data_IF_230797850717
#
_entry.id   IF_230797850717
#
_cell.length_a   1.000
_cell.length_b   1.000
_cell.length_c   1.000
_cell.angle_alpha   90.00
_cell.angle_beta   90.00
_cell.angle_gamma   90.00
#
_symmetry.space_group_name_H-M   'P 1'
#
loop_
_entity.id
_entity.type
_entity.pdbx_description
1 polymer ?
#
# COMPACT_ATOMS: atom_id res chain seq x y z
N UNK A 1 -49.12 -40.26 48.22
CA UNK A 1 -47.98 -40.01 47.89
C UNK A 1 -48.29 -39.98 45.76
N UNK A 2 -49.22 -40.66 45.50
CA UNK A 2 -49.58 -40.77 44.34
C UNK A 2 -49.99 -39.71 43.32
N UNK A 3 -50.59 -38.79 44.06
CA UNK A 3 -51.59 -37.65 43.33
C UNK A 3 -50.34 -36.50 42.95
N UNK A 4 -49.36 -36.14 43.69
CA UNK A 4 -47.82 -35.10 43.42
C UNK A 4 -47.09 -36.17 42.18
N UNK A 5 -47.30 -37.02 41.71
CA UNK A 5 -46.56 -37.47 40.93
C UNK A 5 -47.04 -37.13 39.47
N UNK A 6 -48.81 -37.19 39.63
CA UNK A 6 -49.59 -37.41 38.19
C UNK A 6 -49.98 -35.64 37.72
N UNK A 7 -49.74 -34.67 38.83
CA UNK A 7 -49.93 -33.27 38.41
C UNK A 7 -48.72 -33.24 38.47
N UNK A 8 -46.95 -33.44 38.69
CA UNK A 8 -45.80 -33.17 37.59
C UNK A 8 -46.07 -33.78 36.49
N UNK A 9 -46.58 -34.66 36.18
CA UNK A 9 -46.68 -35.43 34.68
C UNK A 9 -47.45 -35.02 33.91
N UNK A 10 -48.53 -34.03 34.70
CA UNK A 10 -49.47 -33.36 33.86
C UNK A 10 -49.17 -32.07 33.25
N UNK A 11 -48.49 -31.37 34.33
CA UNK A 11 -47.41 -30.12 34.16
C UNK A 11 -46.49 -30.32 33.57
N UNK A 12 -45.90 -31.31 33.01
CA UNK A 12 -44.55 -31.81 32.27
C UNK A 12 -44.89 -31.83 30.66
N UNK A 13 -46.19 -32.75 30.66
CA UNK A 13 -46.87 -33.08 28.90
C UNK A 13 -47.15 -31.83 28.69
N UNK A 14 -48.01 -30.86 29.43
CA UNK A 14 -48.52 -29.78 29.41
C UNK A 14 -47.14 -28.70 28.82
N UNK A 15 -46.51 -28.75 29.48
CA UNK A 15 -44.97 -27.72 29.05
C UNK A 15 -44.21 -28.55 27.80
N UNK A 16 -44.48 -29.81 27.51
CA UNK A 16 -44.13 -30.48 26.48
C UNK A 16 -45.03 -30.26 24.98
N UNK A 17 -46.26 -30.18 25.05
CA UNK A 17 -46.95 -29.77 24.64
C UNK A 17 -47.10 -28.32 23.85
N UNK A 18 -46.52 -27.15 24.67
CA UNK A 18 -46.66 -25.61 24.58
C UNK A 18 -45.08 -25.51 23.59
N UNK A 19 -44.25 -26.76 23.52
CA UNK A 19 -43.17 -26.63 22.61
C UNK A 19 -43.41 -27.43 21.57
N UNK A 20 -44.55 -26.99 20.52
CA UNK A 20 -44.68 -27.49 19.24
C UNK A 20 -43.33 -26.42 18.47
N UNK A 21 -42.29 -26.79 17.98
CA UNK A 21 -41.62 -26.01 17.12
C UNK A 21 -41.98 -25.67 15.72
N UNK A 22 -42.19 -24.29 16.19
CA UNK A 22 -43.02 -23.80 14.76
C UNK A 22 -42.17 -23.70 13.98
N UNK A 23 -42.82 -24.54 12.92
CA UNK A 23 -42.66 -24.97 11.43
C UNK A 23 -42.04 -24.07 11.05
N UNK A 24 -41.16 -23.66 10.68
CA UNK A 24 -40.27 -22.35 10.26
C UNK A 24 -40.73 -22.80 8.64
N UNK A 25 -41.68 -21.77 8.69
CA UNK A 25 -42.15 -22.33 6.67
C UNK A 25 -40.74 -21.34 6.18
N UNK A 26 -40.15 -22.35 5.45
CA UNK A 26 -38.73 -21.84 3.99
C UNK A 26 -39.67 -21.60 2.94
N UNK A 27 -39.62 -20.32 2.76
CA UNK A 27 -39.64 -19.69 1.43
C UNK A 27 -37.54 -20.05 0.55
N UNK A 28 -38.44 -20.49 -0.62
CA UNK A 28 -37.09 -20.69 -1.83
C UNK A 28 -37.38 -19.06 -2.51
N UNK A 29 -35.92 -18.53 -2.96
CA UNK A 29 -35.44 -17.65 -3.43
C UNK A 29 -35.12 -18.28 -4.48
N UNK A 30 -34.86 -17.89 -5.67
CA UNK A 30 -34.26 -17.94 -7.04
C UNK A 30 -33.65 -16.83 -7.56
N UNK A 31 -32.98 -16.67 -8.39
CA UNK A 31 -32.07 -15.82 -9.55
C UNK A 31 -30.79 -15.88 -10.29
N UNK A 32 -30.43 -15.36 -10.75
CA UNK A 32 -29.21 -15.12 -11.73
C UNK A 32 -28.30 -14.11 -11.09
N UNK A 33 -26.82 -14.12 -11.39
CA UNK A 33 -26.06 -13.55 -10.78
C UNK A 33 -25.32 -13.27 -12.24
N UNK A 34 -25.18 -11.79 -12.74
CA UNK A 34 -23.93 -11.36 -13.65
C UNK A 34 -23.30 -10.44 -12.93
N UNK A 35 -21.78 -10.12 -14.12
CA UNK A 35 -21.41 -8.87 -13.91
C UNK A 35 -22.33 -7.90 -14.96
N UNK A 36 -22.06 -6.76 -13.53
CA UNK A 36 -23.19 -5.38 -13.92
C UNK A 36 -22.45 -4.93 -15.16
N UNK A 37 -21.43 -5.11 -15.89
CA UNK A 37 -21.15 -4.10 -16.69
C UNK A 37 -20.92 -4.59 -18.15
N UNK A 38 -20.61 -6.23 -18.33
CA UNK A 38 -20.99 -7.21 -19.37
C UNK A 38 -22.28 -8.34 -19.41
N UNK A 39 -23.20 -7.84 -18.31
CA UNK A 39 -24.30 -8.55 -18.16
C UNK A 39 -23.77 -10.23 -18.61
N UNK A 40 -22.38 -10.82 -18.41
CA UNK A 40 -22.29 -11.91 -18.40
C UNK A 40 -22.45 -12.91 -17.20
N UNK A 41 -22.87 -14.43 -17.44
CA UNK A 41 -23.53 -15.08 -16.02
C UNK A 41 -21.87 -15.25 -15.12
N UNK A 42 -21.98 -15.16 -13.93
CA UNK A 42 -21.05 -15.54 -12.99
C UNK A 42 -21.50 -16.89 -12.44
N UNK A 43 -20.91 -17.66 -12.59
CA UNK A 43 -20.74 -18.92 -11.96
C UNK A 43 -19.92 -19.49 -10.51
N UNK A 44 -20.44 -19.74 -9.79
CA UNK A 44 -19.70 -20.14 -8.14
C UNK A 44 -19.56 -18.80 -7.38
N UNK A 45 -20.48 -17.91 -7.37
CA UNK A 45 -21.40 -17.06 -6.86
C UNK A 45 -21.49 -17.32 -5.48
N UNK A 46 -21.20 -16.90 -4.50
CA UNK A 46 -21.29 -17.38 -3.00
C UNK A 46 -22.95 -16.62 -2.73
N UNK A 47 -24.06 -17.32 -2.52
CA UNK A 47 -24.91 -16.65 -1.98
C UNK A 47 -25.51 -17.43 -0.21
N UNK A 48 -25.32 -16.53 0.70
CA UNK A 48 -25.71 -16.79 1.69
C UNK A 48 -26.83 -16.19 2.16
N UNK A 49 -27.20 -16.73 4.10
CA UNK A 49 -28.10 -15.76 4.48
C UNK A 49 -27.57 -14.90 5.49
N UNK A 50 -27.63 -14.01 5.44
CA UNK A 50 -26.96 -12.42 6.06
C UNK A 50 -26.56 -12.89 7.36
N UNK A 51 -25.37 -13.03 8.06
CA UNK A 51 -25.03 -13.38 9.43
C UNK A 51 -25.20 -15.08 9.97
N UNK A 52 -25.22 -16.24 8.47
CA UNK A 52 -25.29 -17.36 8.71
C UNK A 52 -24.37 -17.74 7.53
N UNK A 53 -24.13 -19.05 7.91
CA UNK A 53 -22.91 -20.25 7.23
C UNK A 53 -23.98 -20.76 6.07
N UNK A 54 -24.99 -21.01 6.22
CA UNK A 54 -26.36 -21.40 5.35
C UNK A 54 -26.26 -21.13 3.91
N UNK A 55 -26.13 -21.34 3.32
CA UNK A 55 -26.01 -20.32 1.50
C UNK A 55 -25.72 -21.89 0.50
N UNK A 56 -25.93 -20.80 -0.69
CA UNK A 56 -26.17 -22.15 -1.82
C UNK A 56 -24.73 -21.25 -2.63
N UNK A 57 -24.66 -21.92 -3.87
CA UNK A 57 -23.52 -21.26 -5.20
C UNK A 57 -24.12 -21.06 -6.22
N UNK A 58 -24.00 -20.39 -7.13
CA UNK A 58 -24.56 -20.15 -8.62
C UNK A 58 -23.94 -21.38 -9.64
N UNK A 59 -24.51 -21.43 -10.45
CA UNK A 59 -23.91 -22.88 -11.39
C UNK A 59 -23.49 -22.08 -12.54
N UNK A 60 -22.79 -22.46 -13.90
CA UNK A 60 -22.59 -22.47 -14.93
C UNK A 60 -23.07 -21.14 -15.64
N UNK A 61 -24.48 -21.38 -15.78
CA UNK A 61 -25.45 -20.36 -16.06
C UNK A 61 -25.80 -19.23 -15.15
N UNK A 62 -24.89 -18.76 -14.10
CA UNK A 62 -24.84 -18.02 -12.93
C UNK A 62 -26.37 -18.02 -12.08
N UNK A 63 -26.89 -18.71 -12.87
CA UNK A 63 -28.07 -19.47 -10.99
C UNK A 63 -28.19 -20.42 -10.14
N UNK A 64 -29.20 -19.56 -9.29
CA UNK A 64 -29.26 -19.82 -8.18
C UNK A 64 -30.84 -20.35 -7.42
N UNK A 65 -31.01 -21.10 -6.51
CA UNK A 65 -31.91 -21.22 -5.60
C UNK A 65 -31.76 -22.27 -4.55
N UNK A 66 -31.50 -21.00 -3.73
CA UNK A 66 -32.02 -21.12 -2.06
C UNK A 66 -33.24 -21.31 -1.10
N UNK A 67 -33.11 -22.18 -0.50
CA UNK A 67 -34.07 -22.39 0.95
C UNK A 67 -33.77 -21.66 2.31
N UNK A 68 -34.55 -20.58 2.52
CA UNK A 68 -34.35 -19.38 3.52
C UNK A 68 -35.89 -19.76 4.61
N UNK A 69 -35.53 -19.35 6.05
CA UNK A 69 -36.54 -19.55 6.92
C UNK A 69 -37.38 -18.30 6.16
N UNK A 70 -38.69 -17.78 6.41
CA UNK A 70 -39.64 -16.96 5.96
C UNK A 70 -39.31 -15.56 6.25
N UNK A 71 -38.57 -15.59 7.68
CA UNK A 71 -38.54 -14.75 8.09
C UNK A 71 -36.76 -13.67 7.62
N UNK A 72 -36.29 -14.49 6.80
CA UNK A 72 -34.84 -13.81 6.17
C UNK A 72 -35.39 -12.55 5.23
N UNK A 73 -35.07 -11.99 5.52
CA UNK A 73 -34.62 -10.22 4.83
C UNK A 73 -33.52 -10.26 3.94
N UNK A 74 -32.67 -10.85 4.11
CA UNK A 74 -31.47 -10.15 3.26
C UNK A 74 -30.05 -11.43 3.25
N UNK A 75 -29.76 -11.68 1.78
CA UNK A 75 -29.05 -12.33 0.85
C UNK A 75 -27.56 -11.80 0.69
N UNK A 76 -26.41 -12.18 1.06
CA UNK A 76 -25.26 -11.32 0.84
C UNK A 76 -24.67 -12.61 -0.13
N UNK A 77 -24.09 -11.73 -1.07
CA UNK A 77 -23.34 -12.14 -2.14
C UNK A 77 -22.09 -11.74 -2.10
N UNK A 78 -21.10 -12.98 -2.59
CA UNK A 78 -19.86 -13.11 -1.96
C UNK A 78 -19.12 -13.47 -3.91
N UNK A 79 -18.19 -12.73 -4.33
CA UNK A 79 -17.39 -13.22 -5.49
C UNK A 79 -15.78 -12.81 -5.77
N UNK A 80 -15.00 -13.52 -5.59
CA UNK A 80 -13.82 -13.02 -5.77
C UNK A 80 -13.55 -12.17 -6.81
N UNK A 81 -13.07 -11.27 -6.51
CA UNK A 81 -12.64 -10.38 -7.72
C UNK A 81 -14.25 -9.14 -7.70
N UNK A 82 -14.97 -9.18 -7.09
CA UNK A 82 -16.30 -8.52 -6.91
C UNK A 82 -16.68 -7.52 -5.60
N UNK A 83 -17.46 -6.82 -5.18
CA UNK A 83 -17.89 -5.65 -4.24
C UNK A 83 -18.63 -6.94 -3.90
N UNK A 84 -19.02 -6.87 -2.10
CA UNK A 84 -19.69 -7.96 -1.57
C UNK A 84 -21.41 -7.24 -1.73
N UNK A 85 -22.04 -7.91 -2.21
CA UNK A 85 -23.01 -7.19 -1.85
C UNK A 85 -24.87 -7.63 -1.18
N UNK A 86 -25.02 -6.58 -0.16
CA UNK A 86 -26.43 -7.57 0.55
C UNK A 86 -27.57 -7.00 0.25
N UNK A 87 -28.63 -8.14 -0.46
CA UNK A 87 -29.20 -7.77 -1.19
C UNK A 87 -31.02 -7.80 -0.52
N UNK A 88 -31.86 -7.07 0.02
CA UNK A 88 -33.02 -7.45 0.59
C UNK A 88 -34.12 -8.27 -0.32
N UNK A 89 -34.41 -9.18 0.13
CA UNK A 89 -35.27 -10.40 -0.32
C UNK A 89 -36.55 -10.10 0.18
N UNK A 90 -37.07 -9.00 0.99
CA UNK A 90 -38.28 -8.85 1.53
C UNK A 90 -39.42 -8.97 0.44
N UNK A 91 -40.61 -9.81 0.18
CA UNK A 91 -42.03 -10.27 -0.48
C UNK A 91 -41.62 -10.69 -1.47
N UNK A 92 -40.27 -10.68 -2.03
CA UNK A 92 -39.87 -11.45 -3.10
C UNK A 92 -39.48 -12.63 -3.64
N UNK A 93 -39.13 -13.26 -4.43
CA UNK A 93 -39.06 -15.00 -4.80
C UNK A 93 -38.20 -14.84 -5.74
N UNK A 94 -38.18 -14.24 -7.01
CA UNK A 94 -36.85 -14.24 -7.40
C UNK A 94 -35.79 -12.27 -7.54
N UNK A 95 -34.93 -13.32 -7.18
CA UNK A 95 -33.74 -11.63 -7.34
C UNK A 95 -32.87 -12.29 -8.17
N UNK A 96 -32.41 -11.09 -8.91
CA UNK A 96 -30.90 -11.16 -10.01
C UNK A 96 -30.14 -10.17 -9.43
N UNK A 97 -29.10 -10.42 -9.54
CA UNK A 97 -28.14 -9.86 -8.80
C UNK A 97 -26.77 -9.46 -9.85
N UNK A 98 -26.52 -7.48 -10.29
CA UNK A 98 -25.25 -7.59 -11.09
C UNK A 98 -24.46 -7.58 -10.23
N UNK A 99 -22.98 -8.01 -10.04
CA UNK A 99 -21.89 -7.56 -9.38
C UNK A 99 -21.40 -6.47 -10.01
N UNK A 100 -20.64 -5.95 -8.91
CA UNK A 100 -19.73 -5.14 -9.18
C UNK A 100 -18.07 -5.50 -9.31
N UNK A 101 -17.72 -5.50 -10.51
CA UNK A 101 -15.94 -6.06 -10.08
C UNK A 101 -15.21 -4.94 -9.06
N UNK A 102 -15.11 -5.44 -8.18
CA UNK A 102 -13.64 -4.60 -7.27
C UNK A 102 -12.54 -5.36 -7.44
N UNK A 103 -12.06 -4.13 -7.70
CA UNK A 103 -10.53 -3.82 -8.05
C UNK A 103 -9.15 -3.52 -7.48
N UNK A 104 -10.37 -3.10 -5.61
CA UNK A 104 -9.20 -2.77 -4.51
C UNK A 104 -8.41 -3.69 -3.85
N UNK A 105 -8.11 -4.88 -4.50
CA UNK A 105 -6.68 -5.80 -3.64
C UNK A 105 -5.81 -5.17 -4.41
N UNK A 106 -5.06 -4.56 -3.67
CA UNK A 106 -3.70 -4.60 -3.83
C UNK A 106 -3.28 -6.27 -3.95
N UNK A 107 -2.59 -6.35 -5.58
CA UNK A 107 -2.04 -7.21 -5.79
C UNK A 107 -0.76 -7.84 -5.30
N UNK A 108 -0.42 -8.63 -5.01
CA UNK A 108 1.16 -8.84 -4.63
C UNK A 108 1.84 -9.09 -5.37
N UNK A 109 2.98 -8.91 -5.21
CA UNK A 109 4.15 -9.13 -6.33
C UNK A 109 5.20 -9.19 -5.40
N UNK A 110 5.69 -10.41 -6.00
CA UNK A 110 7.55 -10.56 -5.44
C UNK A 110 8.35 -11.15 -6.55
N UNK A 111 9.30 -9.67 -6.79
CA UNK A 111 10.74 -10.01 -7.55
C UNK A 111 11.32 -10.96 -6.66
N UNK A 112 12.14 -11.90 -7.64
CA UNK A 112 12.85 -12.84 -6.60
C UNK A 112 14.30 -12.40 -7.34
N UNK A 113 15.58 -12.03 -7.38
CA UNK A 113 17.00 -11.69 -7.81
C UNK A 113 17.87 -12.86 -7.63
N UNK A 114 18.32 -14.03 -8.69
CA UNK A 114 19.39 -14.78 -7.92
C UNK A 114 20.95 -14.58 -9.10
N UNK A 115 21.59 -14.51 -8.24
CA UNK A 115 22.66 -14.65 -9.13
C UNK A 115 23.35 -16.09 -8.90
N UNK A 116 23.31 -16.34 -10.63
CA UNK A 116 23.60 -18.13 -10.48
C UNK A 116 25.37 -17.89 -11.22
N UNK A 117 25.81 -16.85 -11.55
CA UNK A 117 27.27 -17.09 -11.72
C UNK A 117 27.66 -15.25 -12.01
N UNK A 118 28.81 -15.45 -11.99
CA UNK A 118 29.55 -14.01 -11.84
C UNK A 118 30.89 -13.95 -11.91
N UNK A 119 31.64 -13.07 -12.66
CA UNK A 119 32.91 -12.98 -13.62
C UNK A 119 33.66 -12.33 -11.96
N UNK A 120 33.44 -11.76 -11.09
CA UNK A 120 33.72 -11.57 -9.84
C UNK A 120 34.61 -9.90 -10.44
N UNK A 121 34.26 -9.43 -10.81
CA UNK A 121 34.89 -8.51 -11.45
C UNK A 121 33.93 -6.96 -11.71
N UNK A 122 32.37 -6.88 -11.64
CA UNK A 122 31.72 -6.49 -11.66
C UNK A 122 30.81 -6.46 -10.41
N UNK A 123 29.88 -5.67 -10.06
CA UNK A 123 28.60 -5.63 -8.97
C UNK A 123 27.56 -6.42 -9.72
N UNK A 124 26.81 -7.54 -9.17
CA UNK A 124 25.47 -7.57 -10.09
C UNK A 124 24.21 -6.69 -9.89
N UNK A 125 24.53 -5.60 -9.25
CA UNK A 125 23.41 -5.05 -8.85
C UNK A 125 22.67 -4.48 -10.19
N UNK A 126 23.41 -3.94 -10.71
CA UNK A 126 22.80 -2.98 -12.00
C UNK A 126 22.23 -3.97 -12.89
N UNK A 127 22.82 -5.37 -12.99
CA UNK A 127 22.20 -6.29 -14.09
C UNK A 127 21.11 -7.35 -13.14
N UNK A 128 20.87 -7.18 -12.18
CA UNK A 128 19.78 -7.48 -11.31
C UNK A 128 18.23 -6.42 -11.29
N UNK A 129 18.81 -5.24 -11.34
CA UNK A 129 17.89 -4.16 -11.56
C UNK A 129 17.58 -4.34 -13.07
N UNK A 130 18.00 -4.38 -14.03
CA UNK A 130 18.05 -4.15 -15.35
C UNK A 130 17.02 -5.51 -15.58
N UNK A 131 17.29 -7.00 -14.78
CA UNK A 131 16.67 -8.33 -14.79
C UNK A 131 15.23 -7.91 -14.23
N UNK A 132 15.14 -7.19 -13.44
CA UNK A 132 14.03 -7.12 -12.67
C UNK A 132 12.69 -5.93 -13.54
N UNK A 133 13.54 -5.07 -14.18
CA UNK A 133 12.65 -3.88 -15.14
C UNK A 133 12.69 -4.98 -16.02
N UNK A 134 12.74 -5.99 -16.76
CA UNK A 134 13.00 -6.57 -18.25
C UNK A 134 11.82 -7.76 -17.71
N UNK A 135 11.97 -8.14 -16.20
CA UNK A 135 10.76 -9.33 -15.69
C UNK A 135 9.25 -8.63 -15.68
N UNK A 136 9.70 -7.74 -15.21
CA UNK A 136 8.32 -6.67 -14.64
C UNK A 136 7.29 -6.22 -16.28
N UNK A 137 8.41 -5.73 -17.18
CA UNK A 137 7.89 -4.99 -18.59
C UNK A 137 7.01 -5.92 -19.64
N UNK A 138 7.65 -7.69 -19.06
CA UNK A 138 7.29 -8.61 -20.01
C UNK A 138 6.11 -9.26 -19.16
N UNK A 139 6.30 -9.22 -18.01
CA UNK A 139 5.01 -9.92 -17.17
C UNK A 139 3.47 -9.38 -17.29
N UNK A 140 2.81 -8.30 -17.80
CA UNK A 140 1.53 -8.16 -18.05
C UNK A 140 0.84 -7.47 -16.74
N UNK A 141 1.53 -7.13 -16.15
CA UNK A 141 1.14 -6.65 -14.78
C UNK A 141 1.30 -4.94 -14.84
N UNK A 142 0.51 -3.94 -14.14
CA UNK A 142 0.27 -2.67 -13.88
C UNK A 142 1.88 -2.22 -13.60
N UNK A 143 2.46 -1.73 -14.82
CA UNK A 143 3.29 -1.50 -14.29
C UNK A 143 3.86 0.10 -15.22
N UNK A 144 4.24 1.07 -14.78
CA UNK A 144 4.48 2.60 -15.58
C UNK A 144 5.94 2.40 -15.84
N UNK A 145 7.04 1.10 -16.06
CA UNK A 145 8.18 1.50 -16.79
C UNK A 145 8.09 1.39 -18.16
N UNK A 146 9.35 0.10 -18.64
CA UNK A 146 10.88 0.17 -18.23
C UNK A 146 11.47 1.36 -17.25
N UNK A 147 12.31 1.03 -16.55
CA UNK A 147 13.19 1.33 -15.72
C UNK A 147 14.50 0.50 -16.53
N UNK A 148 15.93 2.23 -16.53
CA UNK A 148 17.04 1.69 -16.31
C UNK A 148 18.20 2.10 -15.48
N UNK A 149 18.49 1.43 -15.14
CA UNK A 149 19.72 1.13 -14.13
C UNK A 149 21.64 1.65 -14.20
N UNK A 150 22.11 2.42 -14.01
CA UNK A 150 23.56 2.86 -14.14
C UNK A 150 24.59 2.61 -12.97
N UNK A 151 25.39 2.30 -12.89
CA UNK A 151 26.47 3.01 -12.01
C UNK A 151 28.04 3.59 -12.73
N UNK A 152 28.02 4.85 -12.18
CA UNK A 152 29.05 5.64 -12.77
C UNK A 152 30.19 6.39 -11.48
N UNK A 153 31.60 6.09 -12.12
CA UNK A 153 32.80 6.31 -11.35
C UNK A 153 33.31 7.52 -12.38
N UNK A 154 34.03 8.06 -11.43
CA UNK A 154 34.60 9.55 -12.03
C UNK A 154 36.03 9.39 -11.23
N UNK A 155 36.91 10.30 -12.41
CA UNK A 155 38.25 10.56 -11.77
C UNK A 155 38.55 11.89 -12.87
N UNK A 156 39.42 12.81 -12.24
CA UNK A 156 39.53 13.55 -12.77
C UNK A 156 40.71 13.97 -14.43
N UNK A 157 40.93 12.69 -13.97
CA UNK A 157 41.88 12.39 -15.23
C UNK A 157 41.04 11.64 -16.75
N UNK A 158 40.12 10.62 -16.20
CA UNK A 158 39.23 10.26 -17.09
C UNK A 158 37.68 10.37 -17.39
N UNK A 159 37.23 11.41 -16.24
CA UNK A 159 35.89 11.72 -16.28
C UNK A 159 35.12 10.69 -16.22
N UNK A 160 33.78 10.66 -16.38
CA UNK A 160 32.95 9.41 -15.86
C UNK A 160 33.51 8.23 -16.73
N UNK A 161 32.99 7.37 -15.58
CA UNK A 161 33.21 5.71 -16.32
C UNK A 161 31.94 5.55 -15.95
N UNK A 162 31.13 4.82 -17.24
CA UNK A 162 29.69 3.78 -17.10
C UNK A 162 30.29 2.29 -16.41
N UNK A 163 29.61 1.96 -15.79
CA UNK A 163 29.31 0.45 -14.85
C UNK A 163 30.49 0.20 -14.64
N UNK A 164 31.76 0.77 -13.61
CA UNK A 164 32.92 0.27 -13.71
C UNK A 164 33.14 -1.17 -12.73
N UNK A 165 34.66 -1.61 -13.15
CA UNK A 165 34.69 -2.69 -11.95
C UNK A 165 35.54 -2.53 -10.99
N UNK A 166 35.36 -3.16 -9.84
CA UNK A 166 35.63 -3.47 -8.55
C UNK A 166 37.16 -2.60 -8.61
N UNK A 167 38.17 -3.19 -9.33
CA UNK A 167 39.71 -2.28 -9.61
C UNK A 167 38.85 -0.52 -10.27
N UNK A 168 38.00 -0.36 -11.07
CA UNK A 168 38.29 0.70 -11.21
C UNK A 168 37.34 1.61 -10.09
N UNK A 169 36.66 1.40 -9.22
CA UNK A 169 35.76 2.22 -8.40
C UNK A 169 36.85 1.84 -7.07
N UNK A 170 38.12 1.18 -7.19
CA UNK A 170 39.07 1.49 -6.24
C UNK A 170 39.96 2.77 -6.01
N UNK A 171 40.06 3.03 -7.38
CA UNK A 171 40.98 4.18 -7.68
C UNK A 171 39.98 5.77 -8.06
N UNK A 172 38.72 5.42 -7.90
CA UNK A 172 37.36 6.44 -8.25
C UNK A 172 36.97 7.15 -7.28
N UNK A 173 36.74 8.61 -7.31
CA UNK A 173 36.41 9.64 -6.45
C UNK A 173 34.71 9.60 -6.28
N UNK A 174 34.08 8.61 -7.18
CA UNK A 174 32.73 8.39 -7.01
C UNK A 174 32.16 7.09 -7.20
N UNK A 175 31.78 6.35 -6.42
CA UNK A 175 30.61 5.38 -6.45
C UNK A 175 29.28 6.08 -6.68
N UNK A 176 28.22 5.92 -7.55
CA UNK A 176 27.07 6.40 -7.56
C UNK A 176 26.36 5.54 -8.67
N UNK A 177 24.87 5.10 -7.91
CA UNK A 177 24.35 4.14 -8.70
C UNK A 177 23.02 5.16 -8.93
N UNK A 178 22.31 5.09 -10.62
CA UNK A 178 21.18 5.87 -10.61
C UNK A 178 20.02 4.79 -11.57
N UNK A 179 19.36 5.06 -11.16
CA UNK A 179 17.90 4.36 -11.69
C UNK A 179 16.74 5.59 -12.12
N UNK A 180 16.12 5.22 -13.40
CA UNK A 180 15.39 6.11 -14.06
C UNK A 180 14.34 5.71 -15.21
N UNK A 181 13.35 6.28 -15.51
CA UNK A 181 12.75 5.81 -16.61
C UNK A 181 13.23 6.33 -18.02
N UNK A 182 12.46 6.20 -19.00
CA UNK A 182 13.08 7.20 -19.94
C UNK A 182 12.98 8.44 -19.52
N UNK A 183 11.50 9.04 -19.06
CA UNK A 183 11.84 10.63 -18.91
C UNK A 183 12.64 10.90 -17.41
N UNK A 184 12.33 10.50 -16.38
CA UNK A 184 12.86 10.73 -15.40
C UNK A 184 13.92 10.10 -14.43
N UNK A 185 14.48 10.72 -13.58
CA UNK A 185 15.84 9.81 -13.08
C UNK A 185 14.76 9.56 -11.33
N UNK A 186 14.66 8.55 -10.69
CA UNK A 186 14.09 8.03 -9.90
C UNK A 186 14.54 7.67 -8.67
N UNK A 187 15.88 7.19 -8.20
CA UNK A 187 16.86 7.41 -7.51
C UNK A 187 17.99 7.43 -7.64
N UNK A 188 18.77 7.76 -6.71
CA UNK A 188 20.25 8.14 -7.07
C UNK A 188 20.89 7.57 -5.14
N UNK A 189 21.85 6.64 -5.66
CA UNK A 189 23.14 6.33 -4.02
C UNK A 189 24.16 6.81 -4.80
N UNK A 190 24.83 7.36 -3.31
CA UNK A 190 26.45 7.47 -4.09
C UNK A 190 27.07 7.73 -2.86
N UNK A 191 28.03 7.66 -2.96
CA UNK A 191 29.77 7.72 -2.45
C UNK A 191 30.35 8.54 -3.22
N UNK A 192 31.19 9.72 -2.44
CA UNK A 192 32.29 10.36 -2.99
C UNK A 192 33.24 11.09 -2.09
N UNK A 193 34.02 11.70 -2.76
CA UNK A 193 35.49 12.17 -2.07
C UNK A 193 35.46 13.34 -2.29
N UNK A 194 34.09 14.19 -1.54
CA UNK A 194 34.37 15.61 -1.65
C UNK A 194 33.91 16.47 -2.97
N UNK A 195 33.56 15.69 -3.83
CA UNK A 195 33.44 16.27 -5.40
C UNK A 195 32.21 17.56 -5.61
N UNK A 196 32.41 18.14 -5.91
CA UNK A 196 31.47 19.28 -5.69
C UNK A 196 30.25 18.89 -6.76
N UNK A 197 28.80 20.07 -6.39
CA UNK A 197 27.86 19.49 -6.67
C UNK A 197 27.58 19.36 -8.16
N UNK A 198 28.02 20.26 -8.78
CA UNK A 198 28.27 20.46 -10.52
C UNK A 198 29.02 18.79 -11.31
N UNK A 199 29.55 18.33 -10.89
CA UNK A 199 30.29 16.94 -10.79
C UNK A 199 29.35 15.96 -10.75
N UNK A 200 28.66 16.09 -9.39
CA UNK A 200 27.28 14.73 -8.79
C UNK A 200 26.82 14.81 -9.86
N UNK A 201 25.96 16.21 -10.21
CA UNK A 201 24.75 16.58 -10.92
C UNK A 201 25.61 16.30 -12.61
N UNK A 202 25.91 16.72 -13.09
CA UNK A 202 26.60 16.02 -13.99
C UNK A 202 27.00 14.30 -14.24
N UNK A 203 26.77 13.29 -13.31
CA UNK A 203 27.02 12.02 -13.13
C UNK A 203 25.85 11.54 -13.28
N UNK A 204 24.25 12.19 -12.79
CA UNK A 204 23.74 11.86 -12.72
C UNK A 204 22.73 12.34 -13.82
N UNK A 205 23.26 13.09 -14.51
CA UNK A 205 22.90 13.12 -16.08
C UNK A 205 23.24 11.96 -16.80
N UNK A 206 24.62 11.86 -16.88
CA UNK A 206 25.55 11.11 -17.39
C UNK A 206 24.81 9.53 -17.34
N UNK A 207 24.34 9.23 -16.31
CA UNK A 207 23.69 7.66 -15.95
C UNK A 207 22.53 7.88 -16.48
N UNK A 208 21.76 8.70 -16.48
CA UNK A 208 20.43 9.24 -17.09
C UNK A 208 20.00 9.00 -18.67
N UNK A 209 21.31 9.49 -19.26
CA UNK A 209 21.48 9.25 -20.50
C UNK A 209 21.81 7.65 -21.41
N UNK A 210 22.89 7.60 -20.37
CA UNK A 210 23.39 6.19 -20.59
C UNK A 210 22.87 4.52 -20.77
N UNK A 211 21.93 4.91 -19.50
CA UNK A 211 21.00 3.69 -18.98
C UNK A 211 19.55 3.77 -19.96
N UNK A 212 19.25 4.72 -20.83
CA UNK A 212 18.11 4.84 -21.99
C UNK A 212 18.53 3.89 -23.16
N UNK A 213 19.98 3.00 -23.42
CA UNK A 213 19.86 1.72 -24.31
C UNK A 213 19.24 0.53 -23.61
N UNK A 214 19.42 0.71 -22.26
CA UNK A 214 18.34 -0.23 -21.52
C UNK A 214 17.28 -0.37 -21.39
N UNK A 215 16.68 0.86 -20.78
CA UNK A 215 15.27 1.42 -21.03
C UNK A 215 14.63 0.73 -22.65
N UNK A 216 15.01 1.30 -23.93
CA UNK A 216 14.82 0.91 -25.10
C UNK A 216 15.26 -0.30 -25.09
N UNK A 217 16.00 -1.21 -24.98
CA UNK A 217 16.28 -2.68 -25.31
C UNK A 217 15.06 -3.30 -24.49
N UNK A 218 14.69 -3.23 -23.00
CA UNK A 218 13.55 -3.50 -22.52
C UNK A 218 12.09 -3.35 -23.24
N UNK A 219 12.06 -2.51 -23.57
CA UNK A 219 11.01 -1.69 -23.80
C UNK A 219 10.85 -2.95 -25.34
N UNK A 220 11.97 -2.98 -26.10
CA UNK A 220 11.76 -3.63 -27.41
C UNK A 220 11.21 -4.95 -27.12
N UNK A 221 12.10 -5.96 -26.07
CA UNK A 221 11.75 -6.86 -25.76
C UNK A 221 10.53 -7.62 -24.74
N UNK A 222 9.87 -6.42 -24.30
CA UNK A 222 8.30 -6.17 -23.31
C UNK A 222 7.44 -5.98 -25.12
N UNK A 223 8.09 -5.94 -26.30
CA UNK A 223 6.98 -5.59 -27.14
C UNK A 223 7.06 -7.00 -27.90
N UNK A 224 8.21 -7.59 -28.16
CA UNK A 224 8.38 -8.91 -29.25
C UNK A 224 7.68 -10.16 -27.95
N UNK A 225 8.16 -10.03 -26.74
CA UNK A 225 7.85 -11.34 -26.15
C UNK A 225 7.29 -10.66 -24.52
N UNK A 226 6.51 -9.47 -24.56
CA UNK A 226 5.77 -9.63 -23.67
C UNK A 226 4.41 -10.42 -23.44
N UNK A 227 3.81 -10.54 -22.16
CA UNK A 227 2.79 -11.29 -21.82
C UNK A 227 1.59 -10.30 -22.12
N UNK A 228 0.12 -10.42 -22.16
CA UNK A 228 -1.30 -9.92 -22.62
C UNK A 228 -1.14 -8.67 -21.03
N UNK A 229 -1.22 -7.48 -21.60
CA UNK A 229 -1.07 -6.45 -20.07
C UNK A 229 -2.61 -7.13 -19.13
N UNK A 230 -2.21 -6.81 -18.06
CA UNK A 230 -3.77 -7.01 -17.36
C UNK A 230 -5.15 -6.63 -17.60
N UNK A 231 -6.12 -5.96 -17.36
CA UNK A 231 -7.10 -5.31 -17.33
C UNK A 231 -7.17 -5.16 -15.89
N UNK A 232 -6.66 -3.75 -15.59
CA UNK A 232 -6.66 -2.99 -14.43
C UNK A 232 -6.93 -1.60 -14.70
N UNK A 233 -7.71 -1.10 -13.58
CA UNK A 233 -8.12 -0.03 -13.76
C UNK A 233 -8.01 0.23 -12.08
N UNK A 234 -7.64 1.85 -11.77
CA UNK A 234 -7.22 2.37 -10.27
C UNK A 234 -9.07 2.47 -10.21
N UNK A 235 -8.96 2.42 -8.88
CA UNK A 235 -10.66 3.12 -8.26
C UNK A 235 -10.77 4.14 -8.71
N UNK A 236 -12.27 4.21 -8.73
CA UNK A 236 -12.51 5.76 -8.95
C UNK A 236 -12.48 6.65 -7.55
N UNK A 237 -12.19 7.74 -7.46
CA UNK A 237 -12.10 8.56 -6.61
C UNK A 237 -13.75 8.70 -6.16
N UNK A 238 -13.58 8.76 -4.69
CA UNK A 238 -15.03 8.83 -3.93
C UNK A 238 -15.37 10.80 -3.82
N UNK A 239 -15.72 11.10 -5.25
CA UNK A 239 -15.96 12.56 -5.10
C UNK A 239 -16.68 13.12 -3.90
N UNK A 240 -17.63 12.55 -3.46
CA UNK A 240 -18.44 13.09 -2.98
C UNK A 240 -17.92 13.07 -1.41
N UNK A 241 -17.30 11.79 -1.04
CA UNK A 241 -16.22 11.91 0.40
C UNK A 241 -15.72 12.89 0.48
N UNK A 242 -15.05 12.73 -0.72
CA UNK A 242 -13.86 14.04 -0.47
C UNK A 242 -14.08 15.13 -0.63
N UNK A 243 -15.43 15.85 -1.70
CA UNK A 243 -15.73 16.88 -1.30
C UNK A 243 -16.56 17.37 0.37
N UNK A 244 -17.15 16.10 0.98
CA UNK A 244 -17.60 16.23 2.54
C UNK A 244 -16.98 16.26 3.52
N UNK A 245 -15.17 15.81 3.36
CA UNK A 245 -14.28 16.07 4.14
C UNK A 245 -13.25 17.52 4.24
N UNK A 246 -13.42 18.21 2.87
CA UNK A 246 -13.31 18.94 2.61
C UNK A 246 -13.73 20.17 3.50
N UNK A 247 -15.04 20.26 2.97
CA UNK A 247 -15.88 21.12 3.90
C UNK A 247 -16.35 20.58 4.77
N UNK A 248 -16.25 19.90 5.72
CA UNK A 248 -16.36 19.82 6.84
C UNK A 248 -14.76 20.13 7.83
N UNK A 249 -13.76 19.97 7.01
CA UNK A 249 -12.51 19.44 7.67
C UNK A 249 -11.34 20.27 7.36
N UNK A 250 -11.53 20.55 6.04
CA UNK A 250 -9.81 21.27 5.67
C UNK A 250 -9.62 22.38 6.21
N UNK A 251 -10.31 23.24 6.87
CA UNK A 251 -9.81 24.46 7.35
C UNK A 251 -9.23 23.90 9.19
N UNK A 252 -10.04 23.45 9.54
CA UNK A 252 -9.55 22.45 10.90
C UNK A 252 -8.04 21.76 11.30
N UNK A 253 -8.28 20.95 9.67
CA UNK A 253 -6.94 20.59 9.60
C UNK A 253 -5.77 21.38 9.23
N UNK A 254 -5.94 22.51 8.54
CA UNK A 254 -4.86 23.58 8.38
C UNK A 254 -4.69 23.99 9.56
N UNK A 255 -5.39 24.70 10.39
CA UNK A 255 -4.78 24.78 11.81
C UNK A 255 -4.68 23.94 12.20
N UNK A 256 -4.74 22.20 12.79
CA UNK A 256 -3.95 21.86 13.14
C UNK A 256 -2.55 21.62 12.97
N UNK A 257 -2.23 21.90 11.55
CA UNK A 257 -1.02 22.12 11.19
C UNK A 257 0.13 22.75 11.42
N UNK A 258 -0.87 24.26 12.23
CA UNK A 258 0.03 25.29 12.87
C UNK A 258 0.72 24.91 13.94
N UNK A 259 0.06 24.20 14.53
CA UNK A 259 0.68 23.53 15.70
C UNK A 259 2.46 22.98 15.60
N UNK A 260 3.08 23.53 16.14
CA UNK A 260 4.28 23.14 16.25
C UNK A 260 4.95 21.92 16.79
N UNK A 261 4.16 21.38 18.08
CA UNK A 261 4.77 20.81 18.87
C UNK A 261 3.97 19.27 18.39
N UNK A 262 5.21 18.41 17.82
CA UNK A 262 4.57 17.28 17.33
C UNK A 262 3.49 16.42 18.54
N UNK A 263 3.61 16.57 19.87
CA UNK A 263 2.61 15.53 20.16
C UNK A 263 1.37 15.97 20.16
N UNK A 264 0.98 17.11 19.79
CA UNK A 264 -0.07 18.00 20.56
C UNK A 264 -1.06 17.80 18.96
N UNK A 265 -0.07 18.40 17.95
CA UNK A 265 -0.39 18.17 16.78
C UNK A 265 -1.25 16.67 15.99
N UNK A 266 -0.34 15.87 16.87
CA UNK A 266 -1.05 14.23 16.36
C UNK A 266 -2.07 13.99 17.08
N UNK A 267 -2.22 14.66 18.60
CA UNK A 267 -3.38 14.41 19.35
C UNK A 267 -4.44 15.06 18.09
N UNK A 268 -4.31 16.24 18.08
CA UNK A 268 -5.55 17.49 17.38
C UNK A 268 -6.13 16.24 16.07
N UNK A 269 -5.02 16.08 15.25
CA UNK A 269 -5.25 15.42 14.18
C UNK A 269 -6.03 13.83 14.28
N UNK A 270 -5.70 13.22 15.94
CA UNK A 270 -6.33 12.31 15.36
C UNK A 270 -7.57 12.04 16.17
N UNK A 271 -7.88 13.07 16.96
CA UNK A 271 -9.38 13.75 17.54
C UNK A 271 -10.27 14.08 16.29
N UNK A 272 -9.74 14.66 15.05
CA UNK A 272 -10.31 15.31 13.91
C UNK A 272 -10.53 14.42 12.86
N UNK A 273 -9.32 12.76 12.92
CA UNK A 273 -9.81 11.83 12.10
C UNK A 273 -10.95 11.01 12.56
N UNK A 274 -10.64 11.41 14.25
CA UNK A 274 -11.83 10.70 15.06
C UNK A 274 -13.69 10.86 14.78
N UNK A 275 -13.53 12.57 15.43
CA UNK A 275 -14.82 13.21 14.41
C UNK A 275 -14.86 12.99 12.42
N UNK A 276 -14.44 13.14 11.82
CA UNK A 276 -14.34 12.95 10.27
C UNK A 276 -15.05 11.44 10.12
N UNK A 277 -14.37 9.80 10.93
CA UNK A 277 -14.88 9.41 10.82
C UNK A 277 -16.78 8.63 11.48
N UNK A 278 -16.61 9.55 12.75
CA UNK A 278 -17.90 9.90 13.37
C UNK A 278 -19.52 9.90 12.30
N UNK A 279 -18.47 11.07 11.94
CA UNK A 279 -19.96 12.52 10.90
C UNK A 279 -19.60 11.25 9.97
N UNK A 280 -18.94 10.71 9.13
CA UNK A 280 -18.89 10.59 7.39
C UNK A 280 -19.08 8.93 7.53
N UNK A 281 -18.69 8.48 7.98
CA UNK A 281 -18.87 6.53 8.31
C UNK A 281 -19.80 6.35 8.91
N UNK A 282 -20.81 6.95 8.53
CA UNK A 282 -22.54 6.37 8.52
C UNK A 282 -22.99 5.39 7.73
N UNK A 283 -24.36 4.68 8.29
CA UNK A 283 -25.26 3.57 7.33
C UNK A 283 -25.82 4.44 6.40
N UNK A 284 -25.86 5.55 6.61
CA UNK A 284 -26.47 6.55 5.56
C UNK A 284 -25.97 7.56 4.53
N UNK A 285 -24.80 7.61 4.89
CA UNK A 285 -23.69 8.00 3.56
C UNK A 285 -22.92 6.59 3.13
N UNK A 286 -22.91 6.04 3.67
CA UNK A 286 -22.53 4.21 2.87
C UNK A 286 -20.72 4.17 2.88
N UNK A 287 -20.44 5.67 3.39
CA UNK A 287 -18.73 5.42 3.50
C UNK A 287 -18.33 4.34 4.74
N UNK A 288 -17.47 3.79 4.61
CA UNK A 288 -16.61 2.65 5.71
C UNK A 288 -15.44 3.60 6.50
N UNK A 289 -15.22 3.50 7.38
CA UNK A 289 -14.44 4.17 8.15
C UNK A 289 -12.89 4.13 7.63
N UNK A 290 -12.46 3.05 7.34
CA UNK A 290 -11.35 3.18 6.36
C UNK A 290 -11.05 4.09 5.21
N UNK A 291 -12.32 3.98 4.37
CA UNK A 291 -12.15 4.88 3.68
C UNK A 291 -12.25 6.53 4.02
N UNK A 292 -12.94 6.67 4.86
CA UNK A 292 -12.88 7.88 5.74
C UNK A 292 -11.39 8.45 5.83
N UNK A 293 -10.88 7.32 6.25
CA UNK A 293 -9.43 7.32 7.25
C UNK A 293 -8.30 7.65 6.09
N UNK A 294 -8.77 6.69 4.96
CA UNK A 294 -7.62 6.69 3.74
C UNK A 294 -7.42 8.75 3.31
N UNK A 295 -9.22 8.73 2.66
CA UNK A 295 -9.58 9.87 2.62
C UNK A 295 -8.96 11.32 3.06
N UNK A 296 -9.22 10.84 4.67
CA UNK A 296 -8.69 11.93 5.22
C UNK A 296 -7.23 12.47 5.34
N UNK A 297 -6.32 11.22 5.07
CA UNK A 297 -4.96 11.27 5.33
C UNK A 297 -4.33 12.19 3.70
N UNK A 298 -5.57 11.30 2.31
CA UNK A 298 -5.45 12.01 1.08
C UNK A 298 -5.50 14.02 1.57
N UNK A 299 -6.27 14.62 2.41
CA UNK A 299 -6.63 15.93 2.18
C UNK A 299 -5.27 16.45 3.09
N UNK A 300 -5.05 15.61 4.80
CA UNK A 300 -3.70 16.19 5.05
C UNK A 300 -2.74 16.10 4.09
N UNK A 301 -2.19 15.49 3.46
CA UNK A 301 -0.96 15.43 2.18
C UNK A 301 -1.08 16.95 1.65
N UNK A 302 -2.54 16.77 1.01
CA UNK A 302 -3.01 18.04 -0.40
C UNK A 302 -3.19 19.64 0.35
N UNK A 303 -3.31 19.47 1.75
CA UNK A 303 -3.04 21.02 2.46
C UNK A 303 -1.60 21.21 2.50
N UNK A 304 -1.12 20.33 3.54
CA UNK A 304 0.21 20.79 3.50
C UNK A 304 1.75 21.14 2.40
N UNK A 305 1.12 19.98 1.34
CA UNK A 305 1.70 20.94 -0.03
C UNK A 305 1.54 21.97 -0.15
N UNK A 306 0.05 22.34 -0.46
CA UNK A 306 -0.22 23.51 -0.58
C UNK A 306 0.06 24.49 -0.37
N UNK A 307 0.26 24.49 0.68
CA UNK A 307 0.85 25.60 1.53
C UNK A 307 1.90 25.50 2.02
N UNK A 308 2.59 24.69 1.85
CA UNK A 308 4.39 25.13 1.81
C UNK A 308 4.62 25.80 -0.32
N UNK A 309 3.80 25.22 -1.08
CA UNK A 309 4.04 25.71 -2.62
C UNK A 309 3.83 27.14 -2.59
N UNK A 310 2.74 27.36 -1.66
CA UNK A 310 2.05 28.97 -1.32
C UNK A 310 3.04 29.79 -0.77
N UNK A 311 4.30 29.22 -0.52
CA UNK A 311 4.92 30.03 0.86
C UNK A 311 4.51 30.13 2.19
N UNK A 312 3.85 29.56 2.55
CA UNK A 312 3.31 29.28 3.89
C UNK A 312 4.34 28.65 4.82
N UNK A 313 4.99 29.06 6.42
CA UNK A 313 5.75 28.27 6.65
C UNK A 313 5.55 27.17 7.10
N UNK A 314 6.14 26.21 7.33
CA UNK A 314 6.03 24.83 6.95
C UNK A 314 5.00 24.16 8.67
N UNK A 315 5.44 22.87 9.01
CA UNK A 315 4.23 22.22 10.19
C UNK A 315 5.14 23.23 11.22
N UNK A 316 6.66 23.06 11.39
CA UNK A 316 7.09 23.95 12.88
C UNK A 316 7.70 25.18 12.73
N UNK A 317 6.64 25.94 11.46
CA UNK A 317 7.33 27.49 11.47
C UNK A 317 7.90 27.79 10.93
N UNK A 318 9.25 26.82 10.50
CA UNK A 318 10.16 27.27 9.41
C UNK A 318 9.71 27.55 7.96
N UNK A 319 10.60 28.53 7.27
CA UNK A 319 11.00 28.41 5.94
C UNK A 319 11.31 27.28 4.95
N UNK A 320 11.32 27.11 3.82
CA UNK A 320 12.19 26.10 3.00
C UNK A 320 14.16 26.23 2.99
N UNK A 321 14.53 26.80 3.79
CA UNK A 321 15.77 26.91 3.75
C UNK A 321 16.44 26.77 5.07
N UNK A 322 15.81 26.84 6.25
CA UNK A 322 16.11 27.15 7.54
C UNK A 322 16.18 25.94 8.12
N UNK A 323 17.51 25.38 8.73
CA UNK A 323 17.87 23.76 9.31
C UNK A 323 17.31 24.51 10.86
N UNK A 324 16.70 22.89 11.39
CA UNK A 324 16.08 23.19 13.01
C UNK A 324 17.47 22.93 13.96
N UNK A 325 17.71 23.89 15.16
CA UNK A 325 18.29 24.34 15.39
C UNK A 325 19.13 22.75 16.32
N UNK A 326 20.76 22.96 16.16
CA UNK A 326 21.44 21.88 16.20
C UNK A 326 22.27 22.16 17.99
N UNK A 327 22.68 20.96 18.68
CA UNK A 327 22.88 20.95 19.55
C UNK A 327 23.96 19.10 19.55
N UNK A 328 25.11 19.88 19.95
CA UNK A 328 26.21 19.42 19.91
C UNK A 328 27.00 18.85 20.91
N UNK A 329 27.02 17.77 21.41
CA UNK A 329 28.18 17.45 22.74
C UNK A 329 28.95 16.00 22.36
N UNK A 330 30.11 16.07 23.28
CA UNK A 330 30.73 15.23 22.64
C UNK A 330 31.38 14.37 24.20
N UNK A 331 31.96 13.63 24.52
CA UNK A 331 32.44 12.61 25.73
C UNK A 331 31.42 12.41 26.43
N UNK A 332 30.33 12.43 25.85
CA UNK A 332 28.88 12.51 27.02
C UNK A 332 28.70 11.20 27.23
N UNK A 333 29.52 9.65 27.20
CA UNK A 333 29.79 8.77 28.05
C UNK A 333 31.20 8.45 28.45
N UNK A 334 31.36 8.34 29.91
CA UNK A 334 32.43 8.06 30.73
C UNK A 334 33.36 6.96 30.43
N UNK A 335 32.87 6.05 29.89
CA UNK A 335 33.87 4.71 29.42
C UNK A 335 33.52 4.83 27.80
N UNK A 336 33.50 5.27 27.27
CA UNK A 336 33.29 4.73 25.99
C UNK A 336 34.52 5.48 25.54
N UNK A 337 35.62 4.65 24.27
CA UNK A 337 36.56 5.60 23.41
C UNK A 337 36.36 6.90 23.03
N UNK A 338 34.95 6.85 22.36
CA UNK A 338 34.89 8.16 21.62
C UNK A 338 33.09 8.24 21.51
N UNK A 339 32.24 9.29 22.29
CA UNK A 339 30.98 9.25 21.81
C UNK A 339 30.48 10.87 21.79
N UNK A 340 29.44 11.31 20.71
CA UNK A 340 28.61 12.14 20.76
C UNK A 340 27.28 12.12 20.71
N UNK A 341 26.61 13.54 21.40
CA UNK A 341 25.05 13.51 21.29
C UNK A 341 24.91 14.47 20.30
N UNK A 342 24.52 14.33 19.05
CA UNK A 342 23.58 15.04 18.19
C UNK A 342 22.58 15.01 18.21
N UNK A 343 21.86 16.39 18.55
CA UNK A 343 20.31 16.47 18.38
C UNK A 343 20.41 17.73 17.13
N UNK A 344 19.08 17.36 16.41
CA UNK A 344 18.86 18.79 15.46
C UNK A 344 16.97 18.62 15.26
N UNK A 345 16.67 19.58 15.90
CA UNK A 345 15.64 19.62 16.65
C UNK A 345 14.87 18.61 17.21
N UNK A 346 13.41 17.50 17.09
CA UNK A 346 13.10 16.64 17.68
C UNK A 346 14.11 14.96 17.05
N UNK A 347 15.30 15.05 16.68
CA UNK A 347 15.98 13.95 15.69
C UNK A 347 17.20 14.27 16.39
N UNK A 348 17.45 13.12 17.27
CA UNK A 348 18.53 12.87 18.22
C UNK A 348 19.50 11.73 18.27
N UNK A 349 20.62 11.61 17.95
CA UNK A 349 21.45 10.45 17.77
C UNK A 349 22.61 10.40 19.01
N UNK A 350 22.56 9.67 19.39
CA UNK A 350 23.90 8.92 19.99
C UNK A 350 24.87 8.02 19.73
N UNK A 351 26.01 8.74 19.04
CA UNK A 351 26.91 7.84 18.45
C UNK A 351 28.38 7.62 19.25
N UNK A 352 28.48 6.12 19.09
CA UNK A 352 29.57 5.95 19.79
C UNK A 352 30.77 5.15 19.19
N UNK A 353 32.05 5.26 19.20
CA UNK A 353 33.30 5.40 18.29
C UNK A 353 34.23 4.41 19.35
N UNK A 354 34.45 2.88 18.88
CA UNK A 354 35.26 2.13 19.88
C UNK A 354 36.02 1.81 18.81
N UNK A 355 37.37 1.88 19.62
CA UNK A 355 38.73 1.15 18.48
C UNK A 355 39.15 -0.28 19.28
N UNK A 356 39.39 -1.08 18.15
CA UNK A 356 40.24 -2.17 18.42
C UNK A 356 41.14 -2.60 17.71
N UNK A 357 41.93 -3.53 17.95
CA UNK A 357 43.07 -4.38 17.11
C UNK A 357 42.58 -5.35 15.90
N UNK A 358 43.68 -5.74 15.30
CA UNK A 358 42.85 -6.33 14.25
C UNK A 358 42.60 -7.57 14.73
N UNK A 359 42.19 -8.16 15.66
CA UNK A 359 41.00 -8.93 15.92
C UNK A 359 39.24 -8.71 16.08
N UNK A 360 39.70 -7.38 16.25
CA UNK A 360 38.61 -7.18 16.08
C UNK A 360 38.00 -6.34 14.77
N UNK A 361 38.80 -6.32 13.48
CA UNK A 361 38.10 -5.95 12.43
C UNK A 361 37.36 -7.80 11.65
N UNK A 362 35.98 -6.50 11.06
CA UNK A 362 35.32 -7.21 10.40
C UNK A 362 35.64 -7.94 9.50
N UNK A 363 35.79 -9.55 9.53
CA UNK A 363 36.43 -10.52 8.09
C UNK A 363 34.66 -10.26 7.39
N UNK A 364 34.73 -9.90 6.40
CA UNK A 364 33.91 -10.41 5.39
C UNK A 364 33.98 -11.05 3.88
N UNK A 365 33.61 -12.36 4.04
CA UNK A 365 33.99 -13.05 2.89
C UNK A 365 32.52 -12.59 1.69
N UNK A 366 33.19 -11.78 0.65
CA UNK A 366 32.29 -10.92 -0.65
C UNK A 366 32.26 -12.41 -1.43
N UNK A 367 31.61 -11.96 -2.50
CA UNK A 367 31.69 -13.02 -3.59
C UNK A 367 32.45 -13.02 -4.69
#
# INVERSE_FOLDING_TARGET
MQFKNLLKSFLFAVFYFLLAPAWAQNKVITGKVTDSKDGSPLPGVSVLIKGSATGTNTNAAGSYSISVPAATTTLTFTFIGYDRQDIDITGKTTVNVGLTANSTTLNEVQVVCTVVSTDKQYDPDIVAMIGTSAALAVSGIPFTGPIGAARVAYTAAEGYILNPSFAQLATSELDMVVAGTKDAVLMVESEAKELPEDTMLGAVLYAHQEMQAVVQAVAELARDAGKPRWEWSAPAENIALKDALVKGFADSISMAYRITDKAKRYDRLGELRGEAVAELATETSGFSADDVKAAFGTLEYRLVRANIVAGQPRIDGRDNKTVRPIQVEVGVLGKAHGSALFTRGETQALVVATLGNARDAQIIDFL
#
